data_IF_161306247006
#
_entry.id   IF_161306247006
#
_cell.length_a   1.000
_cell.length_b   1.000
_cell.length_c   1.000
_cell.angle_alpha   90.00
_cell.angle_beta   90.00
_cell.angle_gamma   90.00
#
_symmetry.space_group_name_H-M   'P 1'
#
loop_
_entity.id
_entity.type
_entity.pdbx_description
1 polymer ?
#
# COMPACT_ATOMS: atom_id res chain seq x y z
N UNK A 1 14.42 -5.01 -18.11
CA UNK A 1 13.53 -4.61 -17.05
C UNK A 1 12.66 -3.96 -17.05
N UNK A 2 11.47 -4.66 -16.27
CA UNK A 2 10.67 -3.48 -16.01
C UNK A 2 10.93 -2.33 -15.45
N UNK A 3 10.81 -1.12 -15.59
CA UNK A 3 10.47 0.40 -14.58
C UNK A 3 9.34 0.53 -13.75
N UNK A 4 9.83 -0.16 -12.54
CA UNK A 4 8.55 0.51 -11.12
C UNK A 4 8.20 2.27 -11.72
N UNK A 5 7.15 2.42 -11.07
CA UNK A 5 7.07 4.06 -10.71
C UNK A 5 6.40 4.58 -9.25
N UNK A 6 7.06 5.28 -8.18
CA UNK A 6 6.45 5.71 -7.06
C UNK A 6 6.08 7.03 -7.47
N UNK A 7 4.51 6.63 -6.71
CA UNK A 7 3.48 8.45 -6.74
C UNK A 7 3.41 8.44 -5.41
N UNK A 8 3.09 9.82 -5.06
CA UNK A 8 2.72 10.33 -3.83
C UNK A 8 1.82 11.40 -3.81
N UNK A 9 0.99 10.68 -3.02
CA UNK A 9 -0.41 11.52 -3.52
C UNK A 9 -1.24 11.70 -1.30
N UNK A 10 -1.59 12.86 -1.25
CA UNK A 10 -2.40 12.99 -0.36
C UNK A 10 -3.76 12.43 -0.58
N UNK A 11 -4.17 11.58 0.27
CA UNK A 11 -5.77 11.20 0.09
C UNK A 11 -6.69 12.50 1.15
N UNK A 12 -8.18 12.06 0.64
CA UNK A 12 -8.79 13.06 1.95
C UNK A 12 -8.68 12.94 3.14
N UNK A 13 -8.47 12.31 3.69
CA UNK A 13 -8.03 12.57 4.95
C UNK A 13 -6.92 12.94 5.43
N UNK A 14 -6.36 13.91 4.21
CA UNK A 14 -5.14 14.29 4.52
C UNK A 14 -3.68 13.48 4.62
N UNK A 15 -3.30 12.23 4.97
CA UNK A 15 -2.72 11.22 4.73
C UNK A 15 -2.12 11.05 3.47
N UNK A 16 -0.72 10.90 4.04
CA UNK A 16 0.47 10.83 3.37
C UNK A 16 0.09 9.80 2.59
N UNK A 17 -0.57 8.76 1.04
CA UNK A 17 -0.04 7.64 0.73
C UNK A 17 1.28 7.35 -0.26
N UNK A 18 1.69 6.32 -0.26
CA UNK A 18 2.45 5.82 -1.72
C UNK A 18 2.00 4.67 -2.48
N UNK A 19 1.96 5.15 -3.64
CA UNK A 19 1.48 3.89 -5.07
C UNK A 19 2.56 3.60 -5.12
N UNK A 20 3.15 2.27 -6.00
CA UNK A 20 3.96 1.59 -6.77
C UNK A 20 3.16 0.90 -7.77
N UNK A 21 3.64 1.27 -9.12
CA UNK A 21 3.07 0.93 -10.41
C UNK A 21 4.02 0.17 -11.04
N UNK A 22 3.99 -1.21 -11.63
CA UNK A 22 4.64 -1.85 -12.55
C UNK A 22 3.92 -1.78 -13.67
N UNK A 23 4.59 -1.14 -14.65
CA UNK A 23 4.05 -0.83 -16.18
C UNK A 23 2.52 -0.53 -16.03
N UNK A 24 2.51 0.73 -15.20
CA UNK A 24 1.09 1.63 -14.86
C UNK A 24 0.14 0.89 -14.73
N UNK A 25 0.18 -0.50 -13.91
CA UNK A 25 -0.42 -1.29 -12.84
C UNK A 25 0.19 -1.47 -11.15
N UNK A 26 -0.84 -0.23 -10.77
CA UNK A 26 -1.11 -0.92 -9.20
C UNK A 26 -0.84 -1.79 -8.62
N UNK A 27 0.66 -2.25 -8.25
CA UNK A 27 1.48 -3.32 -7.21
C UNK A 27 0.96 -3.27 -6.21
N UNK A 28 1.57 -2.30 -5.39
CA UNK A 28 1.54 -2.01 -3.80
C UNK A 28 1.10 -0.20 -3.69
N UNK A 29 0.27 -0.12 -2.22
CA UNK A 29 0.44 0.71 -1.65
C UNK A 29 0.16 1.10 -0.34
N UNK A 30 0.77 1.60 0.35
CA UNK A 30 0.99 2.11 1.66
C UNK A 30 0.65 3.46 1.99
N UNK A 31 -0.28 3.30 2.95
CA UNK A 31 -0.97 4.88 3.63
C UNK A 31 -0.39 4.85 5.30
N UNK A 32 0.13 5.97 4.96
CA UNK A 32 0.27 6.05 6.44
C UNK A 32 -0.64 7.21 7.53
N UNK A 33 -0.27 7.23 9.06
CA UNK A 33 -0.43 7.95 10.22
C UNK A 33 -0.78 9.15 9.90
N UNK A 34 -1.42 10.33 10.19
CA UNK A 34 -1.12 11.75 9.86
C UNK A 34 0.44 12.45 10.78
N UNK A 35 1.02 11.65 11.00
CA UNK A 35 2.57 11.17 11.43
C UNK A 35 3.40 11.65 10.14
N UNK A 36 2.90 10.90 8.95
CA UNK A 36 3.37 10.91 7.34
C UNK A 36 4.61 10.18 8.05
N UNK A 37 4.92 9.48 9.05
CA UNK A 37 6.37 8.42 9.29
C UNK A 37 5.88 7.57 9.49
N UNK A 38 4.59 6.69 10.36
CA UNK A 38 3.96 5.89 10.47
C UNK A 38 3.09 5.18 9.54
N UNK A 39 3.64 3.78 9.16
CA UNK A 39 2.31 2.95 8.49
C UNK A 39 1.32 2.69 8.93
N UNK A 40 0.19 2.91 8.26
CA UNK A 40 -1.53 2.88 8.75
C UNK A 40 -1.59 1.11 8.29
N UNK A 41 -1.64 1.07 6.75
CA UNK A 41 -1.34 0.02 6.11
C UNK A 41 -0.93 -0.25 4.85
N UNK A 42 -0.52 -1.53 4.39
CA UNK A 42 -0.23 -1.74 3.12
C UNK A 42 -1.00 -2.30 2.50
N UNK A 43 -1.31 -2.65 1.39
CA UNK A 43 -2.31 -3.37 0.05
C UNK A 43 -1.14 -4.00 -0.90
N UNK A 44 -1.31 -4.88 -1.19
CA UNK A 44 -0.54 -5.52 -2.42
C UNK A 44 -1.49 -6.01 -3.13
N UNK A 45 -1.18 -6.09 -4.65
CA UNK A 45 -1.99 -6.18 -5.69
C UNK A 45 -1.37 -7.16 -6.80
N UNK A 46 -2.22 -7.78 -7.29
CA UNK A 46 -2.01 -8.78 -8.46
C UNK A 46 -1.69 -8.17 -9.66
N UNK A 47 -0.47 -7.93 -10.35
CA UNK A 47 -0.05 -7.34 -11.74
C UNK A 47 -1.02 -8.06 -12.46
N UNK A 48 -2.05 -8.95 -12.67
CA UNK A 48 -1.85 -9.67 -13.62
C UNK A 48 -3.76 -9.43 -13.90
N UNK A 49 -4.62 -9.49 -12.54
CA UNK A 49 -5.27 -9.73 -12.26
C UNK A 49 -6.13 -7.76 -11.45
N UNK A 50 -5.31 -7.51 -10.91
CA UNK A 50 -5.31 -6.21 -10.46
C UNK A 50 -6.23 -6.38 -8.70
N UNK A 51 -6.67 -7.38 -8.84
CA UNK A 51 -7.01 -7.59 -7.31
C UNK A 51 -6.25 -7.38 -6.51
N UNK A 52 -6.48 -7.03 -4.87
CA UNK A 52 -5.81 -7.31 -3.66
C UNK A 52 -5.60 -8.70 -3.25
N UNK A 53 -3.69 -8.69 -3.33
CA UNK A 53 -3.56 -10.10 -2.95
C UNK A 53 -2.97 -10.51 -1.25
N UNK A 54 -3.26 -9.10 -0.67
CA UNK A 54 -2.74 -8.88 0.37
C UNK A 54 -2.48 -7.68 1.32
N UNK A 55 -3.12 -7.87 2.63
CA UNK A 55 -3.57 -6.73 2.92
C UNK A 55 -2.63 -6.48 4.56
N UNK A 56 -1.99 -5.37 5.01
CA UNK A 56 -1.37 -5.89 6.55
C UNK A 56 -2.19 -4.48 7.06
N UNK A 57 -2.51 -4.21 8.42
CA UNK A 57 -2.55 -3.22 9.01
C UNK A 57 -1.66 -3.01 10.39
N UNK A 58 -1.26 -2.03 10.69
CA UNK A 58 -0.32 -1.95 11.67
C UNK A 58 -0.99 -0.70 13.01
N UNK A 59 -0.39 -0.91 13.79
CA UNK A 59 -0.91 -0.21 15.47
C UNK A 59 0.14 1.25 14.92
N UNK A 60 -0.27 2.27 15.79
CA UNK A 60 0.67 3.38 16.07
C UNK A 60 2.42 3.14 16.31
N UNK A 61 2.72 2.03 17.43
CA UNK A 61 3.77 1.67 17.55
C UNK A 61 4.63 0.70 16.31
N UNK A 62 3.97 0.44 15.03
CA UNK A 62 4.33 -0.03 14.51
C UNK A 62 4.11 -1.78 14.25
N UNK A 63 3.43 -2.52 15.23
CA UNK A 63 3.03 -3.76 15.40
C UNK A 63 2.03 -4.01 14.23
N UNK A 64 2.03 -5.53 14.28
CA UNK A 64 0.85 -5.98 12.99
C UNK A 64 -0.19 -6.00 13.44
N UNK A 65 -1.50 -5.01 13.38
CA UNK A 65 -2.36 -5.18 13.76
C UNK A 65 -3.25 -6.87 13.29
N UNK A 66 -3.49 -6.18 12.11
CA UNK A 66 -4.03 -7.32 11.58
C UNK A 66 -3.45 -7.61 9.79
N UNK A 67 -3.47 -8.62 9.43
CA UNK A 67 -3.45 -9.40 7.94
C UNK A 67 -4.29 -10.53 7.39
N UNK A 68 -4.21 -10.14 6.26
CA UNK A 68 -4.85 -10.76 5.36
C UNK A 68 -3.93 -11.21 4.12
N UNK A 69 -3.65 -12.90 3.90
CA UNK A 69 -3.52 -13.07 2.16
C UNK A 69 -4.51 -14.07 1.91
N UNK A 70 -4.62 -13.74 0.15
CA UNK A 70 -6.10 -14.32 -0.71
C UNK A 70 -4.62 -14.84 -1.22
N UNK A 71 -4.88 -16.17 -1.70
CA UNK A 71 -4.01 -17.37 -2.44
C UNK A 71 -4.86 -16.53 -4.27
N UNK A 72 -4.47 -15.99 -4.75
CA UNK A 72 -5.15 -16.00 -5.85
C UNK A 72 -4.63 -17.39 -7.19
#
# INVERSE_FOLDING_TARGET
>A
MSKSTIKEIINDWSQRVTQELRNNKLIKKTCYYEDNKTIHFIEEYSPITGKQTKYTSYNRDGTVKFNTEDNE
#
